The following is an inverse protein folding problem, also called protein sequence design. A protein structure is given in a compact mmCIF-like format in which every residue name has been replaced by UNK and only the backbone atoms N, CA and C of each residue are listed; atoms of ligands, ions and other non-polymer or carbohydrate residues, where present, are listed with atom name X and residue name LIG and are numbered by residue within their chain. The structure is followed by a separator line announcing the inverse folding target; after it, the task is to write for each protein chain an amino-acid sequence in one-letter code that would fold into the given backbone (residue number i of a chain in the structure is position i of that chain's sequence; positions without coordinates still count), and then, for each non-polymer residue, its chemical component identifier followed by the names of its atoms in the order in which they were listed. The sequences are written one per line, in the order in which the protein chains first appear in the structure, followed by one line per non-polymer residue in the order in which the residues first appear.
data_IF_220056565799
#
_entry.id   IF_220056565799
#
_cell.length_a   1.000
_cell.length_b   1.000
_cell.length_c   1.000
_cell.angle_alpha   90.00
_cell.angle_beta   90.00
_cell.angle_gamma   90.00
#
_symmetry.space_group_name_H-M   'P 1'
#
loop_
_entity.id
_entity.type
_entity.pdbx_description
1 polymer ?
#
# COMPACT_ATOMS: atom_id res chain seq x y z
N UNK A 1 1.68 11.29 3.85
CA UNK A 1 2.88 10.87 4.88
C UNK A 1 2.89 9.11 3.88
N UNK A 2 4.21 8.74 3.57
CA UNK A 2 3.70 6.88 3.51
C UNK A 2 4.86 6.40 4.30
N UNK A 3 3.58 6.09 5.23
CA UNK A 3 3.79 4.71 6.13
C UNK A 3 4.52 3.60 5.58
N UNK A 4 5.74 3.23 5.91
CA UNK A 4 6.33 1.79 5.50
C UNK A 4 6.41 1.24 6.80
N UNK A 5 5.37 -0.23 6.51
CA UNK A 5 5.23 -1.00 7.48
C UNK A 5 6.46 -1.81 7.28
N UNK A 6 7.54 -2.06 7.91
CA UNK A 6 8.86 -3.03 7.35
C UNK A 6 8.73 -4.05 8.28
N UNK A 7 8.69 -5.00 7.89
CA UNK A 7 9.29 -6.53 7.95
C UNK A 7 10.23 -7.22 6.97
N UNK A 8 11.43 -7.41 7.77
CA UNK A 8 12.72 -7.84 7.16
C UNK A 8 13.49 -6.84 6.31
N UNK A 9 14.75 -6.71 7.06
CA UNK A 9 15.94 -6.45 6.97
C UNK A 9 16.31 -5.16 6.90
N UNK A 10 18.06 -5.45 7.71
CA UNK A 10 18.36 -3.93 8.32
C UNK A 10 18.47 -2.23 7.12
N UNK A 11 18.97 -1.26 8.13
CA UNK A 11 19.24 -0.09 7.57
C UNK A 11 20.56 0.13 6.79
N UNK A 12 20.62 0.54 5.72
CA UNK A 12 21.34 1.11 4.91
C UNK A 12 21.33 2.01 4.04
N UNK A 13 21.55 3.02 4.45
CA UNK A 13 21.66 4.50 3.56
C UNK A 13 22.38 4.06 2.22
N UNK A 14 21.99 4.92 0.86
CA UNK A 14 22.69 5.19 -0.15
C UNK A 14 22.07 3.93 -1.25
N UNK A 15 21.06 3.36 -1.61
CA UNK A 15 20.86 3.00 -3.18
C UNK A 15 19.82 3.09 -2.95
N UNK A 16 18.47 3.48 -3.61
CA UNK A 16 16.85 3.67 -3.42
C UNK A 16 17.36 3.17 -5.26
N UNK A 17 17.37 1.67 -5.09
CA UNK A 17 16.38 0.65 -5.69
C UNK A 17 14.78 0.53 -5.29
N UNK A 18 13.95 1.02 -6.29
CA UNK A 18 12.31 0.69 -5.92
C UNK A 18 12.05 0.05 -4.82
N UNK A 19 11.25 0.41 -4.48
CA UNK A 19 10.72 -0.56 -3.21
C UNK A 19 9.74 -1.99 -3.75
N UNK A 20 9.70 -1.96 -5.03
CA UNK A 20 9.27 -3.02 -5.66
C UNK A 20 9.84 -4.11 -5.94
N UNK A 21 11.21 -3.37 -6.00
CA UNK A 21 12.32 -4.51 -6.83
C UNK A 21 12.89 -5.27 -5.44
N UNK A 22 12.56 -4.97 -4.63
CA UNK A 22 12.92 -5.53 -3.41
C UNK A 22 11.88 -6.95 -2.22
N UNK A 23 10.43 -6.39 -3.22
CA UNK A 23 9.85 -7.07 -2.54
C UNK A 23 8.69 -6.71 -1.51
N UNK A 24 9.01 -5.45 -1.51
CA UNK A 24 8.41 -4.39 -0.27
C UNK A 24 7.12 -3.75 -0.87
N UNK A 25 6.17 -4.49 0.09
CA UNK A 25 4.88 -3.94 -0.51
C UNK A 25 4.40 -2.62 0.37
N UNK A 26 4.27 -1.45 -0.39
CA UNK A 26 4.25 0.25 0.13
C UNK A 26 2.54 0.40 -0.24
N UNK A 27 2.18 0.79 0.87
CA UNK A 27 0.75 1.73 1.11
C UNK A 27 0.69 2.64 1.39
N UNK A 28 0.12 4.06 0.45
CA UNK A 28 -0.21 5.29 0.15
C UNK A 28 -1.61 5.33 0.96
N UNK A 29 -1.60 6.00 2.02
CA UNK A 29 -3.16 6.04 2.59
C UNK A 29 -3.01 8.07 3.11
N UNK A 30 -4.21 8.37 2.99
CA UNK A 30 -4.78 10.11 3.50
C UNK A 30 -4.10 9.84 4.80
N UNK A 31 -3.73 11.18 5.51
CA UNK A 31 -3.38 11.69 6.88
C UNK A 31 -4.56 12.13 7.42
N UNK A 32 -5.80 12.20 6.32
CA UNK A 32 -7.26 13.15 7.09
C UNK A 32 -7.47 11.65 7.18
N UNK A 33 -8.96 12.08 9.03
CA UNK A 33 -9.33 11.03 9.43
C UNK A 33 -10.44 10.80 8.43
N UNK A 34 -10.92 10.93 7.83
CA UNK A 34 -11.94 10.66 6.80
C UNK A 34 -11.35 11.27 5.25
N UNK A 35 -11.65 10.39 4.33
CA UNK A 35 -11.70 10.86 2.38
C UNK A 35 -10.96 9.13 2.02
N UNK A 36 -10.69 9.30 0.52
CA UNK A 36 -10.13 8.90 -0.17
C UNK A 36 -8.95 8.93 -0.89
N UNK A 37 -8.04 8.34 -0.67
CA UNK A 37 -6.39 8.51 -1.80
C UNK A 37 -7.01 8.65 -2.93
N UNK A 38 -7.12 9.51 -3.92
CA UNK A 38 -7.22 9.63 -5.18
C UNK A 38 -5.55 9.53 -5.79
N UNK A 39 -5.07 8.28 -6.10
CA UNK A 39 -3.68 8.28 -6.60
C UNK A 39 -3.74 8.51 -8.34
N UNK A 40 -4.78 8.88 -9.03
CA UNK A 40 -4.88 9.09 -10.28
C UNK A 40 -5.40 11.08 -10.37
N UNK A 41 -5.84 11.60 -9.64
CA UNK A 41 -5.69 13.04 -9.80
C UNK A 41 -4.56 14.32 -9.76
N UNK A 42 -3.87 13.45 -9.14
CA UNK A 42 -2.26 14.30 -8.84
C UNK A 42 -0.78 14.17 -9.48
N UNK A 43 -0.23 14.76 -10.00
CA UNK A 43 1.19 14.34 -10.86
C UNK A 43 2.09 13.35 -9.75
N UNK A 44 1.78 13.85 -8.26
CA UNK A 44 2.26 13.09 -7.42
C UNK A 44 1.81 11.64 -6.86
N UNK A 45 0.64 11.64 -7.03
CA UNK A 45 0.31 9.93 -6.92
C UNK A 45 0.35 9.00 -8.23
N UNK A 46 0.32 9.80 -9.50
CA UNK A 46 1.05 8.85 -10.62
C UNK A 46 2.79 8.69 -10.24
N UNK A 47 3.47 9.73 -9.66
CA UNK A 47 4.74 9.04 -9.88
C UNK A 47 4.78 8.34 -8.41
N UNK A 48 3.62 7.93 -7.33
CA UNK A 48 3.73 6.94 -6.33
C UNK A 48 3.38 5.96 -7.38
N UNK A 49 2.58 5.43 -8.02
CA UNK A 49 1.84 4.48 -8.82
C UNK A 49 3.16 4.04 -9.84
N UNK A 50 4.13 4.86 -10.52
CA UNK A 50 5.43 4.05 -11.53
C UNK A 50 6.50 3.86 -10.26
N UNK A 51 6.18 4.25 -9.15
CA UNK A 51 7.29 3.71 -8.06
C UNK A 51 6.59 1.96 -7.06
N UNK A 52 5.59 1.61 -7.97
CA UNK A 52 4.99 0.91 -7.03
C UNK A 52 4.37 0.43 -5.94
N UNK A 53 3.57 1.64 -5.60
CA UNK A 53 2.93 2.21 -4.42
C UNK A 53 1.47 2.06 -4.63
N UNK A 54 0.76 1.05 -3.76
CA UNK A 54 -0.31 1.11 -3.75
C UNK A 54 -1.20 2.08 -3.06
N UNK A 55 -2.19 2.37 -3.55
CA UNK A 55 -3.16 3.81 -3.00
C UNK A 55 -4.38 2.24 -2.07
N UNK A 56 -4.27 3.33 -0.87
CA UNK A 56 -5.09 2.76 -0.09
C UNK A 56 -6.47 3.00 -0.14
N UNK A 57 -7.16 3.85 -0.68
CA UNK A 57 -8.14 4.21 -1.08
C UNK A 57 -8.78 4.98 0.18
N UNK A 58 -10.31 4.83 0.98
CA UNK A 58 -10.56 4.90 2.18
C UNK A 58 -10.34 4.13 2.97
N UNK A 59 -9.51 3.15 3.22
CA UNK A 59 -9.22 2.54 4.34
C UNK A 59 -8.53 3.34 5.41
N UNK A 60 -9.38 3.32 6.74
CA UNK A 60 -8.51 3.47 7.87
C UNK A 60 -7.13 2.79 7.74
N UNK A 61 -5.86 3.64 8.80
CA UNK A 61 -4.83 2.85 8.86
C UNK A 61 -4.75 1.62 9.30
N UNK A 62 -5.63 1.10 10.51
CA UNK A 62 -5.71 0.28 11.14
C UNK A 62 -6.41 -0.92 10.60
N UNK A 63 -7.28 -0.78 9.58
CA UNK A 63 -8.09 -1.64 7.94
C UNK A 63 -7.25 -2.04 7.79
N UNK A 64 -6.16 -1.16 7.21
CA UNK A 64 -5.00 -1.39 5.98
C UNK A 64 -3.33 -2.30 6.89
N UNK A 65 -3.06 -1.59 7.92
CA UNK A 65 -2.47 -2.48 8.72
C UNK A 65 -3.05 -3.99 8.99
N UNK A 66 -4.35 -4.16 9.59
CA UNK A 66 -4.69 -5.46 9.86
C UNK A 66 -4.81 -6.18 8.36
N UNK A 67 -5.29 -5.99 7.26
CA UNK A 67 -5.14 -6.22 6.02
C UNK A 67 -3.72 -6.76 5.56
N UNK A 68 -3.31 -5.84 5.88
CA UNK A 68 -1.52 -6.20 5.57
C UNK A 68 -1.06 -7.30 5.74
N UNK A 69 -0.92 -7.12 7.25
CA UNK A 69 -0.70 -8.10 7.93
C UNK A 69 -1.70 -9.73 7.79
N UNK A 70 -2.38 -9.79 7.72
CA UNK A 70 -3.27 -10.77 7.19
C UNK A 70 -3.16 -11.38 5.87
N UNK A 71 -2.62 -10.38 5.01
CA UNK A 71 -2.15 -11.00 3.68
C UNK A 71 -0.88 -11.87 3.42
N UNK A 72 -0.09 -11.17 4.47
CA UNK A 72 1.41 -11.59 4.30
C UNK A 72 1.91 -12.80 4.92
N UNK A 73 0.86 -13.47 5.88
CA UNK A 73 0.67 -14.26 6.65
C UNK A 73 -0.04 -15.91 6.07
N UNK A 74 -0.40 -15.17 4.24
CA UNK A 74 -0.79 -16.71 3.80
C UNK A 74 0.66 -16.32 2.82
N UNK A 75 0.33 -17.71 1.93
CA UNK A 75 1.04 -18.37 0.93
C UNK A 75 0.97 -17.57 -0.14
N UNK A 76 0.87 -16.13 -0.57
CA UNK A 76 0.69 -15.50 -1.62
C UNK A 76 2.30 -14.97 -1.94
N UNK A 77 1.84 -14.68 -3.33
CA UNK A 77 2.86 -13.61 -4.24
C UNK A 77 3.17 -12.09 -3.65
N UNK A 78 3.93 -12.00 -3.90
CA UNK A 78 3.93 -9.92 -3.92
C UNK A 78 2.63 -9.42 -4.46
N UNK A 79 2.73 -9.80 -5.68
CA UNK A 79 2.07 -9.31 -6.99
C UNK A 79 0.22 -9.38 -6.41
N UNK A 80 0.19 -10.62 -5.92
CA UNK A 80 -1.28 -10.59 -5.65
C UNK A 80 -1.72 -10.57 -4.11
N UNK A 81 -0.65 -9.89 -3.20
CA UNK A 81 -1.05 -9.49 -2.12
C UNK A 81 -1.18 -7.63 -2.57
N UNK A 82 -0.39 -7.25 -3.77
CA UNK A 82 -0.77 -6.01 -4.04
C UNK A 82 -2.19 -5.71 -4.81
N UNK A 83 -2.73 -6.56 -5.52
CA UNK A 83 -3.95 -7.03 -6.19
C UNK A 83 -4.81 -6.95 -5.01
N UNK A 84 -4.81 -8.02 -3.93
CA UNK A 84 -5.66 -7.98 -2.74
C UNK A 84 -5.67 -6.70 -1.68
N UNK A 85 -4.64 -5.98 -1.90
CA UNK A 85 -4.67 -4.88 -1.09
C UNK A 85 -5.88 -3.59 -1.85
N UNK A 86 -6.15 -3.90 -3.05
CA UNK A 86 -6.74 -2.76 -3.72
C UNK A 86 -8.35 -3.56 -3.83
N UNK A 87 -8.54 -4.93 -3.46
CA UNK A 87 -10.12 -5.05 -3.59
C UNK A 87 -10.68 -5.22 -1.70
N UNK A 88 -11.89 -4.82 -2.11
CA UNK A 88 -12.80 -4.94 -1.00
C UNK A 88 -12.83 -6.73 -0.59
N UNK A 89 -12.23 -6.74 0.69
CA UNK A 89 -12.38 -7.94 1.33
C UNK A 89 -14.03 -8.30 1.83
N UNK A 90 -13.61 -7.60 3.14
CA UNK A 90 -14.80 -7.57 4.33
C UNK A 90 -15.30 -6.42 4.46
N UNK A 91 -15.47 -5.06 3.34
CA UNK A 91 -15.57 -4.09 3.80
C UNK A 91 -14.75 -3.19 4.15
N UNK A 92 -13.69 -3.37 4.12
CA UNK A 92 -12.90 -2.77 4.70
C UNK A 92 -12.14 -1.44 3.98
N UNK A 93 -12.92 -1.27 2.40
CA UNK A 93 -12.79 0.10 1.17
C UNK A 93 -13.61 -0.36 0.69
N UNK A 94 -14.14 1.08 -0.16
CA UNK A 94 -15.41 1.06 -0.96
C UNK A 94 -14.67 0.99 -2.37
N UNK A 95 -15.20 -0.15 -3.04
CA UNK A 95 -14.88 -0.21 -4.43
C UNK A 95 -15.14 1.04 -5.18
N UNK A 96 -14.66 1.53 -6.12
CA UNK A 96 -14.88 2.01 -7.54
C UNK A 96 -15.94 1.90 -8.54
N UNK A 97 -17.39 1.99 -8.62
CA UNK A 97 -18.08 1.50 -9.49
C UNK A 97 -18.05 1.72 -11.25
#
# INVERSE_FOLDING_TARGET
MAWVMRHKTKPSCRNYKKPSDRGIVVVNLTQCMSGKVNMGGYATGNALAHAGVIGGADMTVEATLTKLHYLLSQELDTETIRKAMSQNLRGELTPDD
#
